data_IF_797225455967
#
_entry.id   IF_797225455967
#
_cell.length_a   1.000
_cell.length_b   1.000
_cell.length_c   1.000
_cell.angle_alpha   90.00
_cell.angle_beta   90.00
_cell.angle_gamma   90.00
#
_symmetry.space_group_name_H-M   'P 1'
#
loop_
_entity.id
_entity.type
_entity.pdbx_description
1 polymer ?
#
# COMPACT_ATOMS: atom_id res chain seq x y z
N UNK A 1 10.97 -6.18 38.70
CA UNK A 1 9.92 -6.16 38.03
C UNK A 1 10.37 -6.47 36.90
N UNK A 2 10.57 -7.85 36.11
CA UNK A 2 11.72 -8.20 34.67
C UNK A 2 11.08 -7.28 33.70
N UNK A 3 12.18 -6.38 32.99
CA UNK A 3 12.07 -5.70 31.85
C UNK A 3 12.09 -6.68 30.66
N UNK A 4 10.64 -6.78 30.50
CA UNK A 4 10.82 -7.77 28.85
C UNK A 4 10.84 -6.50 27.60
N UNK A 5 12.09 -6.84 26.91
CA UNK A 5 12.52 -6.14 25.69
C UNK A 5 11.81 -6.66 24.45
N UNK A 6 10.85 -6.33 23.90
CA UNK A 6 10.37 -7.11 22.51
C UNK A 6 11.04 -6.64 21.45
N UNK A 7 11.44 -7.60 20.62
CA UNK A 7 12.08 -7.17 19.22
C UNK A 7 11.26 -7.60 18.30
N UNK A 8 10.97 -6.42 17.53
CA UNK A 8 10.18 -6.69 16.44
C UNK A 8 10.73 -7.49 15.21
N UNK A 9 10.97 -8.91 16.00
CA UNK A 9 11.74 -9.81 14.92
C UNK A 9 10.50 -10.84 14.34
N UNK A 10 9.19 -10.21 14.16
CA UNK A 10 8.38 -11.05 13.07
C UNK A 10 8.97 -11.54 12.12
N UNK A 11 8.96 -12.98 11.07
CA UNK A 11 9.32 -13.40 10.13
C UNK A 11 8.36 -12.26 9.04
N UNK A 12 8.46 -12.13 7.53
CA UNK A 12 7.43 -11.82 7.01
C UNK A 12 5.96 -12.97 6.97
N UNK A 13 5.03 -12.14 6.90
CA UNK A 13 3.87 -13.47 7.32
C UNK A 13 3.74 -14.50 6.14
N UNK A 14 4.53 -15.57 6.79
CA UNK A 14 4.60 -17.08 6.50
C UNK A 14 3.60 -17.63 5.25
N UNK A 15 4.19 -18.12 4.53
CA UNK A 15 3.05 -18.83 3.39
C UNK A 15 2.70 -20.43 4.20
N UNK A 16 3.08 -20.60 4.72
CA UNK A 16 2.76 -22.31 5.71
C UNK A 16 2.79 -22.18 7.51
N UNK A 17 1.41 -21.56 7.61
CA UNK A 17 1.63 -21.91 9.02
C UNK A 17 1.16 -23.78 9.51
N UNK A 18 1.72 -24.40 10.11
CA UNK A 18 1.97 -25.84 10.93
C UNK A 18 1.93 -25.23 12.12
N UNK A 19 1.39 -25.62 13.34
CA UNK A 19 1.71 -25.24 14.31
C UNK A 19 2.74 -25.92 15.46
N UNK A 20 4.29 -25.57 15.30
CA UNK A 20 5.28 -26.35 15.83
C UNK A 20 5.27 -25.56 17.17
N UNK A 21 5.30 -26.42 18.23
CA UNK A 21 5.47 -26.07 19.83
C UNK A 21 6.99 -26.10 19.67
N UNK A 22 7.53 -25.47 20.19
CA UNK A 22 8.80 -25.19 20.93
C UNK A 22 8.72 -25.41 22.50
N UNK A 23 9.95 -25.24 23.28
CA UNK A 23 9.46 -25.35 24.81
C UNK A 23 10.51 -24.26 24.99
N UNK A 24 10.59 -23.75 25.98
CA UNK A 24 10.97 -22.56 27.31
C UNK A 24 12.25 -22.87 27.61
N UNK A 25 13.30 -22.92 27.56
CA UNK A 25 14.71 -22.98 28.34
C UNK A 25 14.64 -21.46 29.16
N UNK A 26 14.91 -22.02 30.30
CA UNK A 26 15.21 -21.06 31.47
C UNK A 26 16.52 -20.80 31.71
N UNK A 27 17.29 -19.34 31.60
CA UNK A 27 18.82 -19.38 31.87
C UNK A 27 18.45 -17.84 32.71
N UNK A 28 19.08 -17.95 33.91
CA UNK A 28 19.00 -16.71 34.99
C UNK A 28 20.49 -16.26 34.52
N UNK A 29 20.14 -15.01 34.26
CA UNK A 29 21.27 -13.66 34.34
C UNK A 29 20.84 -12.86 35.44
N UNK A 30 22.44 -12.05 36.06
CA UNK A 30 22.70 -10.88 37.37
C UNK A 30 22.13 -9.87 36.87
N UNK A 31 21.65 -9.18 37.77
CA UNK A 31 21.96 -7.61 37.95
C UNK A 31 22.95 -6.83 37.34
N UNK A 32 23.41 -6.13 36.54
CA UNK A 32 23.63 -4.75 36.32
C UNK A 32 22.85 -3.43 36.28
N UNK A 33 23.07 -2.43 37.08
CA UNK A 33 22.41 -1.35 36.79
C UNK A 33 22.72 -0.40 35.29
N UNK A 34 21.67 -0.72 35.00
CA UNK A 34 21.98 0.64 33.70
C UNK A 34 21.40 1.89 34.02
N UNK A 35 21.75 2.89 33.53
CA UNK A 35 21.07 4.16 33.56
C UNK A 35 19.96 4.22 32.89
N UNK A 36 18.76 4.96 33.23
CA UNK A 36 17.44 5.34 32.57
C UNK A 36 17.75 5.67 31.18
N UNK A 37 17.68 4.47 30.34
CA UNK A 37 17.39 4.75 28.64
C UNK A 37 15.77 5.49 28.20
N UNK A 38 15.74 6.58 27.62
CA UNK A 38 14.53 7.30 27.25
C UNK A 38 14.00 6.69 26.23
N UNK A 39 12.74 5.87 26.43
CA UNK A 39 11.83 5.11 25.54
C UNK A 39 12.06 5.55 23.96
N UNK A 40 13.04 4.56 23.34
CA UNK A 40 12.86 5.36 21.95
C UNK A 40 11.81 4.97 21.40
N UNK A 41 10.82 6.21 20.82
CA UNK A 41 9.59 6.93 19.87
C UNK A 41 10.27 5.95 18.62
N UNK A 42 9.19 5.01 17.89
CA UNK A 42 9.77 4.79 16.61
C UNK A 42 8.83 5.90 15.87
N UNK A 43 8.61 6.91 16.39
CA UNK A 43 8.43 8.19 15.14
C UNK A 43 9.12 9.61 15.24
N UNK A 44 9.12 10.73 14.32
CA UNK A 44 10.32 11.63 14.22
C UNK A 44 9.78 12.65 15.94
N UNK A 45 10.54 12.39 16.37
CA UNK A 45 9.82 13.70 17.88
C UNK A 45 9.92 15.58 16.89
N UNK A 46 8.91 16.07 17.27
CA UNK A 46 8.62 17.03 16.91
C UNK A 46 10.42 18.00 17.17
N UNK A 47 10.51 18.43 16.01
CA UNK A 47 11.73 19.39 16.26
C UNK A 47 13.01 18.47 16.12
N UNK A 48 13.15 17.03 15.38
CA UNK A 48 13.92 16.25 15.25
C UNK A 48 14.88 16.66 13.81
N UNK A 49 16.07 17.08 13.29
CA UNK A 49 16.35 17.55 12.05
C UNK A 49 15.87 16.64 10.58
N UNK A 50 15.62 15.10 11.19
CA UNK A 50 15.73 13.99 10.20
C UNK A 50 13.94 13.31 9.71
N UNK A 51 13.41 14.90 10.42
CA UNK A 51 11.90 14.75 9.43
C UNK A 51 11.88 14.81 8.16
N UNK A 52 11.52 13.48 7.00
CA UNK A 52 11.48 14.10 5.80
C UNK A 52 10.36 14.76 4.95
N UNK A 53 10.83 15.34 4.40
CA UNK A 53 9.83 16.56 3.81
C UNK A 53 9.15 15.75 2.77
N UNK A 54 7.69 15.77 2.44
CA UNK A 54 6.34 15.24 1.32
C UNK A 54 7.77 15.31 -0.11
N UNK A 55 7.32 14.27 -0.51
CA UNK A 55 7.55 14.25 -1.95
C UNK A 55 7.29 13.69 -2.93
N UNK A 56 6.94 13.93 -4.11
CA UNK A 56 6.24 12.69 -4.90
C UNK A 56 7.43 12.82 -6.08
N UNK A 57 6.89 10.96 -6.10
CA UNK A 57 7.82 10.41 -7.22
C UNK A 57 7.43 10.16 -8.74
N UNK A 58 7.96 10.35 -9.90
CA UNK A 58 7.80 10.28 -10.87
C UNK A 58 8.18 9.61 -11.26
N UNK A 59 6.44 8.47 -11.92
CA UNK A 59 6.97 7.06 -12.16
C UNK A 59 7.71 6.33 -13.31
N UNK A 60 8.23 7.51 -14.29
CA UNK A 60 9.04 6.88 -15.25
C UNK A 60 10.90 7.12 -14.84
N UNK A 61 11.24 8.11 -13.70
CA UNK A 61 11.89 8.36 -13.08
C UNK A 61 12.47 6.60 -11.66
N UNK A 62 11.04 6.21 -11.19
CA UNK A 62 11.38 5.37 -10.39
C UNK A 62 11.23 3.82 -11.05
N UNK A 63 10.66 3.63 -12.43
CA UNK A 63 11.19 2.49 -13.08
C UNK A 63 12.58 2.72 -14.04
N UNK A 64 13.10 3.44 -14.26
CA UNK A 64 14.66 3.92 -14.92
C UNK A 64 15.46 3.29 -13.76
N UNK A 65 15.37 2.95 -12.57
CA UNK A 65 16.01 3.30 -11.26
C UNK A 65 15.62 1.72 -10.61
N UNK A 66 14.80 1.13 -11.27
CA UNK A 66 14.68 -1.04 -10.85
C UNK A 66 15.71 -1.24 -11.20
N UNK A 67 16.41 -2.71 -10.39
CA UNK A 67 17.35 -3.37 -10.64
C UNK A 67 16.71 -4.21 -11.83
N UNK A 68 17.43 -4.63 -12.97
CA UNK A 68 16.94 -5.71 -13.89
C UNK A 68 16.46 -6.97 -13.69
N UNK A 69 16.47 -7.54 -12.37
CA UNK A 69 15.38 -8.44 -12.36
C UNK A 69 15.34 -8.48 -11.07
N UNK A 70 14.16 -9.23 -10.44
CA UNK A 70 13.36 -9.06 -9.26
C UNK A 70 13.04 -10.67 -8.73
N UNK A 71 13.38 -11.44 -7.23
CA UNK A 71 12.56 -12.32 -7.19
C UNK A 71 11.47 -12.11 -6.04
N UNK A 72 10.63 -13.18 -6.51
CA UNK A 72 9.16 -12.53 -5.54
C UNK A 72 8.19 -13.84 -5.22
N UNK A 73 7.54 -14.03 -4.21
CA UNK A 73 6.73 -14.88 -4.06
C UNK A 73 5.15 -14.26 -4.03
N UNK A 74 4.60 -15.17 -3.58
CA UNK A 74 2.91 -15.07 -3.77
C UNK A 74 2.46 -15.89 -2.16
N UNK A 75 1.52 -14.27 -1.77
CA UNK A 75 0.78 -14.62 -0.90
C UNK A 75 -0.67 -14.73 -1.34
N UNK A 76 -1.27 -16.02 -0.44
CA UNK A 76 -2.50 -16.33 -0.54
C UNK A 76 -3.15 -15.81 0.46
N UNK A 77 -4.66 -15.10 -0.03
CA UNK A 77 -5.76 -14.52 0.92
C UNK A 77 -6.76 -15.02 0.76
N UNK A 78 -7.69 -16.26 1.68
CA UNK A 78 -8.52 -16.51 1.65
C UNK A 78 -9.63 -14.96 1.70
N UNK A 79 -10.77 -15.17 1.19
CA UNK A 79 -11.97 -13.84 1.44
C UNK A 79 -12.37 -14.16 1.96
N UNK A 80 -13.91 -13.66 2.51
CA UNK A 80 -14.49 -13.88 3.54
C UNK A 80 -15.78 -15.29 3.26
N UNK A 81 -15.96 -15.22 1.50
CA UNK A 81 -17.20 -16.19 1.05
C UNK A 81 -16.41 -17.71 1.76
N UNK A 82 -15.32 -17.19 2.07
CA UNK A 82 -14.28 -18.97 2.13
C UNK A 82 -14.32 -19.75 1.15
N UNK A 83 -14.35 -19.78 -0.19
CA UNK A 83 -13.92 -19.72 -1.10
C UNK A 83 -13.43 -19.31 -2.73
N UNK A 84 -13.13 -17.93 -2.56
CA UNK A 84 -12.72 -17.07 -3.61
C UNK A 84 -11.49 -16.74 -2.78
N UNK A 85 -10.33 -16.40 -3.44
CA UNK A 85 -8.89 -16.34 -2.75
C UNK A 85 -8.10 -15.56 -3.77
N UNK A 86 -7.55 -14.41 -3.54
CA UNK A 86 -6.84 -13.55 -4.01
C UNK A 86 -5.10 -13.81 -4.03
N UNK A 87 -4.59 -13.71 -4.88
CA UNK A 87 -2.70 -14.47 -5.12
C UNK A 87 -2.23 -12.97 -5.02
N UNK A 88 -1.55 -12.57 -4.05
CA UNK A 88 -0.55 -10.78 -4.23
C UNK A 88 0.46 -11.40 -3.92
N UNK A 89 1.20 -11.26 -5.40
CA UNK A 89 2.52 -11.03 -5.20
C UNK A 89 3.15 -10.23 -4.89
N UNK A 90 4.35 -10.74 -4.00
CA UNK A 90 5.30 -9.66 -3.18
C UNK A 90 7.41 -10.07 -3.51
N UNK A 91 8.03 -8.94 -3.73
CA UNK A 91 8.89 -9.07 -4.28
C UNK A 91 9.33 -9.79 -2.58
N UNK A 92 10.68 -10.39 -2.86
CA UNK A 92 11.06 -11.31 -1.52
C UNK A 92 12.10 -10.61 -0.83
N UNK A 93 11.27 -10.20 0.36
CA UNK A 93 12.59 -9.47 1.21
C UNK A 93 13.91 -9.65 1.40
N UNK A 94 14.92 -10.97 0.82
CA UNK A 94 15.97 -11.18 1.13
C UNK A 94 16.31 -10.86 -0.35
N UNK A 95 15.47 -10.55 -1.65
CA UNK A 95 16.23 -9.83 -2.84
C UNK A 95 16.06 -8.15 -2.42
N UNK A 96 15.33 -7.80 -1.33
CA UNK A 96 15.25 -6.52 -1.91
C UNK A 96 16.92 -6.05 -0.82
N UNK A 97 17.28 -6.77 0.25
CA UNK A 97 18.60 -6.69 0.94
C UNK A 97 19.16 -6.96 0.89
N UNK A 98 19.53 -8.29 -0.63
CA UNK A 98 20.85 -7.91 -1.45
C UNK A 98 20.90 -6.89 -2.33
N UNK A 99 19.78 -6.26 -3.35
CA UNK A 99 19.94 -5.00 -3.86
C UNK A 99 20.48 -4.05 -2.85
N UNK A 100 20.33 -3.55 -1.69
CA UNK A 100 19.93 -3.05 -1.07
C UNK A 100 21.95 -2.93 -0.61
N UNK A 101 22.57 -4.07 -0.04
CA UNK A 101 23.92 -4.28 -0.20
C UNK A 101 24.64 -3.80 -0.78
N UNK A 102 24.31 -4.42 -2.21
CA UNK A 102 25.31 -4.23 -4.07
C UNK A 102 25.10 -2.86 -3.83
N UNK A 103 24.10 -2.21 -3.44
CA UNK A 103 23.99 -0.09 -4.05
C UNK A 103 24.98 0.26 -3.04
N UNK A 104 25.11 -0.03 -1.68
CA UNK A 104 25.87 0.40 -0.61
C UNK A 104 27.37 0.12 -0.83
N UNK A 105 27.65 -0.89 -1.59
CA UNK A 105 29.25 -1.48 -1.55
C UNK A 105 29.55 -0.37 -2.63
N UNK A 106 28.42 -0.33 -3.98
CA UNK A 106 29.26 0.35 -4.90
C UNK A 106 29.31 1.87 -4.60
N UNK A 107 28.88 2.41 -3.82
CA UNK A 107 28.76 3.77 -3.52
C UNK A 107 29.66 3.71 -2.35
N UNK A 108 30.45 3.23 -2.30
CA UNK A 108 31.74 2.92 -1.00
C UNK A 108 32.99 2.67 -1.93
N UNK A 109 32.94 1.92 -3.09
CA UNK A 109 33.58 2.07 -4.34
C UNK A 109 33.90 3.19 -5.25
N UNK A 110 32.88 3.99 -5.38
CA UNK A 110 33.43 5.29 -6.26
C UNK A 110 33.57 6.40 -5.44
N UNK A 111 33.56 6.09 -3.81
CA UNK A 111 34.00 6.84 -2.51
C UNK A 111 35.30 7.39 -2.75
N UNK A 112 35.70 8.69 -2.57
CA UNK A 112 36.86 8.96 -1.96
C UNK A 112 37.28 8.45 -0.53
N UNK A 113 38.65 8.37 -0.54
CA UNK A 113 39.38 7.78 0.93
C UNK A 113 39.08 8.82 2.18
N UNK A 114 39.02 10.33 1.55
CA UNK A 114 38.91 11.53 2.34
C UNK A 114 37.31 11.58 2.45
N UNK A 115 35.91 10.92 2.19
CA UNK A 115 34.53 10.59 1.75
C UNK A 115 34.04 9.92 3.57
N UNK A 116 35.27 8.87 3.30
CA UNK A 116 34.95 7.50 4.54
C UNK A 116 35.12 7.88 5.80
N UNK A 117 33.85 8.62 6.11
CA UNK A 117 33.35 8.34 8.14
C UNK A 117 33.98 7.26 8.82
N UNK A 118 35.16 7.00 9.74
CA UNK A 118 35.36 6.26 10.35
C UNK A 118 34.05 5.93 11.22
N UNK A 119 33.45 4.48 11.20
CA UNK A 119 31.88 4.09 11.79
C UNK A 119 30.36 4.36 11.02
N UNK A 120 30.98 4.77 9.86
CA UNK A 120 29.75 4.42 8.88
C UNK A 120 29.65 3.05 7.89
N UNK A 121 30.80 2.07 8.26
CA UNK A 121 30.37 0.89 7.69
C UNK A 121 29.62 -0.37 8.36
N UNK A 122 28.90 0.12 9.58
CA UNK A 122 28.02 -0.68 10.44
C UNK A 122 26.58 0.18 10.30
N UNK A 123 26.67 1.35 9.76
CA UNK A 123 25.05 1.81 9.93
C UNK A 123 24.38 1.67 8.53
N UNK A 124 24.83 1.65 7.18
CA UNK A 124 24.32 0.61 6.07
C UNK A 124 23.74 -0.38 6.03
N UNK A 125 24.62 -1.60 6.68
CA UNK A 125 24.87 -2.55 6.36
C UNK A 125 23.59 -3.79 7.81
N UNK A 126 23.13 -3.04 8.30
CA UNK A 126 22.11 -3.41 9.64
C UNK A 126 21.04 -3.38 9.23
N UNK A 127 20.36 -4.20 8.05
CA UNK A 127 18.87 -4.92 8.12
C UNK A 127 19.55 -6.11 8.77
N UNK A 128 19.68 -6.00 10.19
CA UNK A 128 19.48 -7.17 10.64
C UNK A 128 17.84 -7.78 10.80
N UNK A 129 17.67 -8.31 11.99
CA UNK A 129 16.57 -8.82 12.66
C UNK A 129 15.45 -8.31 12.84
N UNK A 130 15.67 -6.84 12.78
CA UNK A 130 14.81 -5.94 13.01
C UNK A 130 14.72 -4.79 11.91
N UNK A 131 13.06 -5.14 11.56
CA UNK A 131 12.72 -4.23 10.21
C UNK A 131 12.69 -2.12 10.38
N UNK A 132 12.45 -2.20 12.01
CA UNK A 132 12.62 -0.87 12.29
C UNK A 132 13.90 -0.10 13.06
N UNK A 133 14.52 0.82 12.44
CA UNK A 133 15.64 1.70 12.93
C UNK A 133 15.14 2.91 13.11
N UNK A 134 14.40 3.72 14.35
CA UNK A 134 14.40 4.61 14.49
C UNK A 134 15.00 5.49 13.93
N UNK A 135 14.35 6.89 13.70
CA UNK A 135 14.87 7.79 13.06
C UNK A 135 15.91 8.07 11.64
N UNK A 136 15.72 6.70 11.01
CA UNK A 136 16.34 6.18 9.65
C UNK A 136 15.28 5.46 8.76
N UNK A 137 14.34 4.17 8.96
CA UNK A 137 14.35 3.61 8.25
C UNK A 137 12.64 2.70 8.99
N UNK A 138 11.38 3.17 8.85
CA UNK A 138 10.66 3.14 9.74
C UNK A 138 9.82 2.08 8.90
N UNK A 139 10.14 0.51 8.84
CA UNK A 139 9.24 -0.73 8.10
C UNK A 139 9.52 -0.59 7.04
N UNK A 140 7.68 -1.52 6.98
CA UNK A 140 7.37 -1.24 5.35
C UNK A 140 8.02 -1.97 4.41
N UNK A 141 9.24 -2.80 4.23
CA UNK A 141 9.53 -3.89 3.86
C UNK A 141 8.51 -5.32 3.63
N UNK A 142 8.31 -5.53 4.83
CA UNK A 142 7.52 -6.64 5.57
C UNK A 142 6.02 -6.20 5.27
N UNK A 143 4.99 -7.35 4.98
CA UNK A 143 3.80 -7.17 5.29
C UNK A 143 3.22 -7.38 6.68
N UNK A 144 2.18 -6.95 6.63
CA UNK A 144 1.64 -7.35 8.09
C UNK A 144 0.13 -7.31 8.46
N UNK A 145 0.05 -8.26 9.04
CA UNK A 145 -1.26 -9.46 9.44
C UNK A 145 -2.38 -8.32 9.55
N UNK A 146 -2.91 -7.40 9.61
CA UNK A 146 -3.83 -6.11 9.33
C UNK A 146 -3.69 -6.01 8.23
N UNK A 147 -3.07 -6.01 7.23
CA UNK A 147 -2.82 -6.13 5.22
C UNK A 147 -4.12 -6.88 5.11
N UNK A 148 -3.49 -8.02 5.57
CA UNK A 148 -4.70 -9.31 5.26
C UNK A 148 -6.14 -9.27 5.28
N UNK A 149 -6.23 -9.12 6.47
CA UNK A 149 -7.52 -9.06 6.50
C UNK A 149 -8.55 -7.53 6.24
N UNK A 150 -7.61 -6.33 6.15
CA UNK A 150 -8.15 -5.47 5.48
C UNK A 150 -8.54 -5.90 3.87
N UNK A 151 -7.82 -6.30 2.91
CA UNK A 151 -8.19 -7.45 1.75
C UNK A 151 -9.02 -7.81 2.04
N UNK A 152 -9.64 -8.99 2.75
CA UNK A 152 -10.76 -9.38 3.31
C UNK A 152 -11.74 -8.97 3.09
N UNK A 153 -11.88 -7.56 3.58
CA UNK A 153 -13.03 -6.82 3.98
C UNK A 153 -13.07 -5.96 2.51
N UNK A 154 -12.04 -5.20 2.07
CA UNK A 154 -12.18 -4.77 0.41
C UNK A 154 -12.96 -5.57 -0.23
N UNK A 155 -12.46 -7.02 -0.67
CA UNK A 155 -13.55 -7.73 -1.36
C UNK A 155 -14.75 -8.24 -1.36
N UNK A 156 -15.33 -7.77 -0.27
CA UNK A 156 -16.64 -7.81 0.34
C UNK A 156 -17.31 -6.51 0.26
N UNK A 157 -16.49 -4.99 0.46
CA UNK A 157 -17.56 -4.26 0.24
C UNK A 157 -16.86 -3.00 -0.48
N UNK A 158 -15.94 -3.17 -0.84
CA UNK A 158 -15.16 -1.85 -2.05
C UNK A 158 -14.54 -2.48 -2.82
N UNK A 159 -15.34 -3.72 -3.88
CA UNK A 159 -14.69 -4.49 -4.96
C UNK A 159 -14.92 -3.43 -5.87
N UNK A 160 -14.29 -3.65 -7.39
CA UNK A 160 -14.48 -2.42 -8.28
C UNK A 160 -16.12 -2.48 -8.95
N UNK A 161 -16.47 -3.48 -8.82
CA UNK A 161 -17.74 -3.68 -9.55
C UNK A 161 -18.68 -3.24 -8.79
N UNK A 162 -18.75 -2.40 -7.12
CA UNK A 162 -19.76 -2.11 -6.31
C UNK A 162 -19.71 -0.41 -6.81
N UNK A 163 -18.43 0.30 -6.86
CA UNK A 163 -18.60 1.59 -7.79
C UNK A 163 -19.47 1.64 -8.77
N UNK A 164 -20.35 0.99 -9.19
CA UNK A 164 -21.35 1.69 -10.28
C UNK A 164 -20.72 2.12 -11.23
N UNK A 165 -19.38 2.37 -12.02
CA UNK A 165 -18.98 2.46 -13.06
C UNK A 165 -18.36 3.98 -12.68
N UNK A 166 -18.25 4.50 -11.15
CA UNK A 166 -17.63 5.90 -11.34
C UNK A 166 -16.60 5.34 -10.96
N UNK A 167 -15.19 6.58 -11.29
CA UNK A 167 -13.98 6.87 -11.09
C UNK A 167 -13.88 6.81 -10.08
N UNK A 168 -12.58 6.01 -9.20
CA UNK A 168 -12.20 5.41 -7.97
C UNK A 168 -10.66 6.22 -8.10
N UNK A 169 -10.85 7.03 -6.30
CA UNK A 169 -9.44 7.12 -5.66
C UNK A 169 -9.23 6.76 -4.92
N UNK A 170 -7.91 5.59 -4.73
CA UNK A 170 -7.57 4.79 -3.77
C UNK A 170 -6.49 6.04 -3.41
N UNK A 171 -6.47 5.90 -1.78
CA UNK A 171 -5.39 6.50 -1.09
C UNK A 171 -5.12 5.53 0.05
N UNK A 172 -3.37 4.98 0.06
CA UNK A 172 -2.69 3.90 0.66
C UNK A 172 -2.02 4.67 1.72
N UNK A 173 -2.05 5.13 2.94
CA UNK A 173 -1.02 5.96 3.70
C UNK A 173 -0.27 4.62 4.81
N UNK A 174 0.96 4.65 4.61
CA UNK A 174 1.65 3.60 4.91
C UNK A 174 1.65 2.33 4.41
N UNK A 175 1.98 2.70 2.36
CA UNK A 175 1.66 0.94 1.70
C UNK A 175 2.68 0.35 2.75
N UNK A 176 3.73 0.35 2.70
CA UNK A 176 4.52 -0.66 2.63
C UNK A 176 4.56 -1.73 1.07
N UNK A 177 4.15 -3.15 1.44
CA UNK A 177 4.09 -3.94 0.76
C UNK A 177 2.85 -3.63 -0.27
N UNK A 178 1.95 -2.61 -0.47
CA UNK A 178 0.64 -2.59 -0.84
C UNK A 178 -0.55 -3.39 -0.69
N UNK A 179 -0.31 -4.81 -0.25
CA UNK A 179 -1.29 -5.31 0.01
C UNK A 179 -3.12 -5.06 -0.29
N UNK A 180 -3.56 -3.93 0.35
CA UNK A 180 -5.06 -3.79 0.23
C UNK A 180 -5.29 -2.94 -1.42
N UNK A 181 -3.57 -2.21 -1.69
CA UNK A 181 -4.20 -1.74 -3.11
C UNK A 181 -4.04 -2.58 -4.19
N UNK A 182 -3.27 -3.51 -4.00
CA UNK A 182 -2.53 -4.93 -5.24
C UNK A 182 -3.96 -5.64 -5.48
N UNK A 183 -4.64 -5.67 -4.50
CA UNK A 183 -6.19 -6.21 -4.44
C UNK A 183 -7.02 -5.75 -4.91
N UNK A 184 -7.23 -4.71 -5.06
CA UNK A 184 -7.84 -3.33 -5.73
C UNK A 184 -7.58 -3.68 -7.51
N UNK A 185 -6.24 -3.43 -7.17
CA UNK A 185 -5.99 -2.80 -8.93
C UNK A 185 -6.03 -4.51 -9.48
N UNK A 186 -5.75 -5.62 -8.96
CA UNK A 186 -5.71 -6.83 -9.79
C UNK A 186 -7.34 -6.88 -10.21
N UNK A 187 -8.80 -6.68 -9.28
CA UNK A 187 -9.53 -7.17 -9.73
C UNK A 187 -10.07 -5.67 -10.33
N UNK A 188 -9.50 -4.47 -10.44
CA UNK A 188 -10.15 -3.57 -11.66
C UNK A 188 -9.67 -3.70 -12.51
N UNK A 189 -8.41 -4.36 -13.24
CA UNK A 189 -7.41 -5.42 -14.33
C UNK A 189 -8.19 -6.34 -14.79
N UNK A 190 -8.67 -6.87 -13.82
CA UNK A 190 -9.47 -8.24 -14.15
C UNK A 190 -11.25 -8.05 -14.79
N UNK A 191 -11.40 -6.75 -14.28
CA UNK A 191 -13.07 -6.26 -15.00
C UNK A 191 -12.71 -5.38 -16.18
N UNK A 192 -11.30 -4.69 -16.46
CA UNK A 192 -11.06 -3.72 -17.57
C UNK A 192 -10.73 -4.81 -18.63
N UNK A 193 -10.10 -5.82 -18.18
CA UNK A 193 -9.70 -6.43 -19.79
C UNK A 193 -10.27 -7.88 -19.50
N UNK A 194 -11.62 -7.68 -19.19
CA UNK A 194 -12.85 -8.64 -19.76
C UNK A 194 -13.78 -8.72 -20.90
N UNK A 195 -13.36 -9.40 -21.58
CA UNK A 195 -14.11 -9.44 -22.82
C UNK A 195 -15.39 -8.85 -22.85
N UNK A 196 -15.89 -7.53 -23.68
CA UNK A 196 -17.00 -7.58 -23.77
C UNK A 196 -18.38 -8.06 -24.10
N UNK A 197 -18.96 -8.95 -23.26
CA UNK A 197 -19.97 -9.66 -23.97
C UNK A 197 -21.20 -8.83 -24.48
N UNK A 198 -21.14 -7.82 -25.44
CA UNK A 198 -22.43 -7.70 -26.09
C UNK A 198 -22.90 -8.47 -26.73
N UNK A 199 -24.12 -9.25 -26.22
CA UNK A 199 -24.99 -10.12 -27.13
C UNK A 199 -25.91 -9.53 -28.29
N UNK A 200 -25.27 -9.64 -29.53
CA UNK A 200 -25.69 -9.16 -30.24
C UNK A 200 -27.08 -9.54 -31.14
N UNK A 201 -27.63 -8.90 -30.28
CA UNK A 201 -29.36 -8.88 -30.73
C UNK A 201 -29.56 -8.53 -31.74
N UNK A 202 -29.11 -8.76 -33.02
CA UNK A 202 -29.82 -8.08 -34.39
C UNK A 202 -31.22 -8.69 -34.14
N UNK A 203 -31.91 -8.08 -34.21
CA UNK A 203 -33.41 -7.77 -34.87
C UNK A 203 -33.87 -6.45 -35.04
N UNK A 204 -33.90 -5.91 -36.26
CA UNK A 204 -35.03 -5.26 -36.73
C UNK A 204 -35.62 -4.20 -36.42
N UNK A 205 -35.04 -2.70 -37.54
CA UNK A 205 -36.11 -1.89 -37.52
C UNK A 205 -36.54 -1.56 -36.58
N UNK A 206 -36.21 0.05 -35.67
CA UNK A 206 -37.33 0.87 -35.64
C UNK A 206 -36.65 2.02 -36.01
N UNK A 207 -36.89 3.00 -36.76
CA UNK A 207 -36.77 4.44 -37.31
C UNK A 207 -37.35 5.41 -36.14
N UNK A 208 -36.61 5.80 -35.47
CA UNK A 208 -36.56 7.22 -34.49
C UNK A 208 -35.53 8.15 -34.00
N UNK A 209 -34.88 9.39 -34.53
CA UNK A 209 -34.11 10.42 -33.95
C UNK A 209 -33.58 9.96 -32.86
N UNK A 210 -32.06 10.79 -33.04
CA UNK A 210 -31.45 11.78 -32.17
C UNK A 210 -31.15 11.46 -30.95
N UNK A 211 -30.16 10.43 -30.32
CA UNK A 211 -29.71 11.32 -29.05
C UNK A 211 -27.92 11.27 -29.60
N UNK A 212 -27.48 12.15 -29.57
CA UNK A 212 -25.79 12.21 -29.34
C UNK A 212 -25.33 11.49 -28.19
N UNK A 213 -24.76 10.35 -28.08
CA UNK A 213 -23.88 9.32 -27.66
C UNK A 213 -23.06 9.64 -27.93
N UNK A 214 -22.93 10.59 -26.55
CA UNK A 214 -20.98 10.83 -25.89
C UNK A 214 -20.61 8.97 -25.86
N UNK A 215 -19.23 8.56 -26.85
CA UNK A 215 -18.74 7.37 -25.94
C UNK A 215 -18.81 7.38 -24.57
N UNK A 216 -19.11 5.77 -24.35
CA UNK A 216 -19.19 5.46 -22.83
C UNK A 216 -17.85 5.76 -22.52
N UNK A 217 -17.56 7.13 -21.55
CA UNK A 217 -16.35 7.43 -20.55
C UNK A 217 -15.96 6.26 -19.98
N UNK A 218 -14.27 5.95 -20.23
CA UNK A 218 -13.71 5.11 -19.22
C UNK A 218 -13.84 5.37 -17.93
N UNK A 219 -13.80 4.83 -16.87
CA UNK A 219 -13.77 4.57 -15.61
C UNK A 219 -12.16 4.79 -15.47
N UNK A 220 -11.75 6.16 -14.74
CA UNK A 220 -10.34 6.11 -14.61
C UNK A 220 -10.74 5.65 -13.04
N UNK A 221 -9.09 5.39 -12.52
CA UNK A 221 -8.40 4.10 -11.34
C UNK A 221 -7.19 5.45 -10.79
N UNK A 222 -6.94 5.76 -9.81
CA UNK A 222 -6.10 6.54 -9.46
C UNK A 222 -5.64 5.92 -7.85
N UNK A 223 -4.35 5.69 -7.95
CA UNK A 223 -3.61 4.54 -6.53
C UNK A 223 -2.45 5.83 -6.44
N UNK A 224 -2.87 6.50 -5.21
CA UNK A 224 -2.28 7.01 -4.62
C UNK A 224 -0.91 6.42 -3.22
N UNK A 225 -0.15 6.22 -3.65
CA UNK A 225 0.38 4.86 -2.20
C UNK A 225 1.20 5.70 -1.56
N UNK A 226 1.51 6.18 -0.31
CA UNK A 226 2.05 7.08 0.74
C UNK A 226 2.92 6.17 1.25
N UNK A 227 4.02 6.31 1.64
CA UNK A 227 5.25 5.78 2.90
C UNK A 227 6.05 6.65 3.23
N UNK A 228 6.34 6.53 4.53
CA UNK A 228 7.92 7.46 5.03
C UNK A 228 8.96 7.24 4.17
N UNK A 229 9.34 6.13 3.51
CA UNK A 229 10.40 5.93 3.24
C UNK A 229 10.66 6.06 1.33
N UNK A 230 11.03 6.47 1.21
CA UNK A 230 10.75 6.51 -0.64
C UNK A 230 11.61 5.22 -0.99
N UNK A 231 12.67 4.58 -0.22
CA UNK A 231 13.19 3.53 -0.99
C UNK A 231 11.76 2.37 -0.74
N UNK A 232 11.20 2.26 0.40
CA UNK A 232 9.94 0.91 0.33
C UNK A 232 9.08 1.14 -1.27
N UNK A 233 8.72 2.58 -1.51
CA UNK A 233 8.28 2.42 -3.00
C UNK A 233 8.94 2.22 -4.12
N UNK A 234 10.11 2.53 -3.93
CA UNK A 234 10.79 2.29 -5.12
C UNK A 234 11.42 0.94 -5.19
N UNK A 235 11.22 0.14 -3.90
CA UNK A 235 12.09 -1.42 -4.32
C UNK A 235 11.19 -2.25 -3.86
N UNK A 236 10.02 -1.91 -3.32
CA UNK A 236 8.93 -2.67 -2.58
C UNK A 236 7.34 -2.41 -3.52
N UNK A 237 6.69 -1.28 -3.41
CA UNK A 237 5.59 -1.33 -3.72
C UNK A 237 5.80 -1.06 -5.01
N UNK A 238 6.47 -0.09 -5.77
CA UNK A 238 6.26 -0.01 -7.21
C UNK A 238 6.59 -1.83 -7.73
N UNK A 239 7.43 -2.27 -7.43
CA UNK A 239 7.38 -3.78 -8.06
C UNK A 239 6.74 -4.35 -8.34
N UNK A 240 5.64 -4.64 -6.50
CA UNK A 240 4.78 -5.69 -6.38
C UNK A 240 3.44 -5.52 -7.01
N UNK A 241 2.89 -3.90 -7.64
CA UNK A 241 2.44 -3.39 -8.89
C UNK A 241 2.95 -4.29 -10.38
N UNK A 242 4.10 -3.89 -10.63
CA UNK A 242 4.38 -4.28 -11.73
C UNK A 242 4.46 -6.50 -11.42
N UNK A 243 4.71 -6.84 -10.76
CA UNK A 243 4.42 -8.15 -10.60
C UNK A 243 3.15 -8.54 -10.77
N UNK A 244 2.10 -7.39 -10.29
CA UNK A 244 0.96 -7.84 -10.41
C UNK A 244 0.36 -7.73 -11.45
N UNK A 245 0.63 -7.13 -12.01
CA UNK A 245 0.39 -6.61 -13.55
C UNK A 245 1.00 -7.64 -14.69
N UNK A 246 2.37 -8.27 -14.40
CA UNK A 246 2.72 -9.11 -15.35
C UNK A 246 2.03 -10.40 -15.09
N UNK A 247 1.46 -10.89 -13.89
CA UNK A 247 1.11 -12.61 -13.47
C UNK A 247 -0.19 -12.39 -14.39
N UNK A 248 -1.11 -10.95 -13.68
CA UNK A 248 -2.52 -10.86 -14.73
C UNK A 248 -2.29 -11.22 -16.08
N UNK A 249 -1.69 -10.39 -16.82
CA UNK A 249 -1.22 -11.00 -18.34
C UNK A 249 -1.04 -11.93 -18.54
N UNK A 250 -0.05 -12.81 -17.37
CA UNK A 250 0.13 -14.37 -17.99
C UNK A 250 -0.38 -15.36 -17.96
N UNK A 251 -1.46 -15.03 -16.77
CA UNK A 251 -2.86 -15.84 -16.53
C UNK A 251 -3.64 -15.80 -17.60
N UNK A 252 -4.06 -14.88 -18.72
CA UNK A 252 -4.74 -14.50 -19.62
C UNK A 252 -4.02 -15.35 -21.08
N UNK A 253 -4.77 -16.42 -21.68
CA UNK A 253 -4.23 -16.78 -22.93
C UNK A 253 -4.55 -15.73 -24.11
N UNK A 254 -5.91 -14.82 -23.99
CA UNK A 254 -6.37 -14.19 -24.75
C UNK A 254 -5.62 -12.73 -24.63
N UNK A 255 -4.58 -12.59 -23.48
CA UNK A 255 -3.45 -11.14 -23.62
C UNK A 255 -2.73 -10.71 -24.50
N UNK A 256 -2.60 -9.74 -25.38
CA UNK A 256 -1.97 -9.62 -26.69
C UNK A 256 -0.53 -9.48 -25.96
N UNK A 257 -0.25 -9.03 -24.16
CA UNK A 257 1.39 -9.01 -23.60
C UNK A 257 1.77 -10.10 -23.61
N UNK A 258 0.75 -11.71 -23.65
CA UNK A 258 1.10 -12.77 -23.29
C UNK A 258 2.73 -13.47 -23.21
N UNK A 259 3.10 -12.71 -24.63
CA UNK A 259 4.35 -13.16 -25.32
C UNK A 259 5.56 -12.50 -23.84
N UNK A 260 5.55 -11.61 -24.42
CA UNK A 260 6.36 -10.45 -23.49
C UNK A 260 6.21 -10.21 -22.01
N UNK A 261 5.49 -11.19 -21.22
CA UNK A 261 5.20 -11.47 -19.87
C UNK A 261 5.49 -12.96 -19.67
N UNK A 262 5.60 -13.84 -20.35
CA UNK A 262 5.97 -15.38 -20.40
C UNK A 262 7.60 -14.99 -20.65
N UNK A 263 8.17 -14.31 -21.46
CA UNK A 263 9.64 -14.51 -21.34
C UNK A 263 10.57 -13.14 -20.50
N UNK A 264 9.62 -12.63 -19.87
CA UNK A 264 10.18 -12.27 -18.37
C UNK A 264 9.55 -12.80 -17.39
N UNK A 265 8.87 -13.75 -17.82
CA UNK A 265 8.54 -14.90 -16.22
C UNK A 265 9.14 -16.43 -16.76
N UNK A 266 10.10 -16.25 -17.56
CA UNK A 266 11.34 -17.48 -18.11
C UNK A 266 11.32 -18.04 -16.61
N UNK A 267 11.86 -17.68 -15.94
CA UNK A 267 12.31 -18.34 -14.79
C UNK A 267 11.71 -18.58 -13.45
N UNK A 268 11.04 -19.65 -12.92
CA UNK A 268 10.16 -19.63 -11.58
C UNK A 268 10.40 -18.97 -10.15
N UNK A 269 9.54 -18.11 -9.86
CA UNK A 269 9.78 -16.69 -8.07
C UNK A 269 10.59 -16.13 -8.87
N UNK A 270 10.97 -15.47 -10.76
CA UNK A 270 11.80 -14.51 -10.64
C UNK A 270 10.87 -13.63 -11.60
N UNK A 271 11.12 -12.24 -12.11
CA UNK A 271 10.46 -11.34 -12.98
C UNK A 271 11.68 -10.57 -13.84
N UNK A 272 12.15 -10.33 -15.10
CA UNK A 272 13.23 -9.86 -15.97
C UNK A 272 12.76 -8.54 -15.47
N UNK A 273 13.14 -7.73 -15.42
CA UNK A 273 12.27 -5.60 -15.61
C UNK A 273 13.09 -5.00 -16.71
N UNK A 274 13.51 -5.98 -17.99
CA UNK A 274 14.02 -5.10 -19.19
C UNK A 274 12.50 -3.81 -19.34
N UNK A 275 13.46 -2.73 -20.10
CA UNK A 275 13.15 -1.27 -20.76
C UNK A 275 11.87 -1.18 -21.36
N UNK A 276 11.77 -2.38 -22.59
CA UNK A 276 10.85 -3.00 -22.99
C UNK A 276 9.54 -3.34 -22.35
N UNK A 277 9.64 -4.11 -21.12
CA UNK A 277 8.45 -4.78 -20.43
C UNK A 277 8.01 -3.68 -19.34
N UNK A 278 8.70 -2.54 -19.15
CA UNK A 278 8.53 -1.64 -18.19
C UNK A 278 7.66 -0.58 -19.19
N UNK A 279 7.89 -0.16 -20.20
CA UNK A 279 7.39 0.53 -21.47
C UNK A 279 5.75 -0.09 -21.64
N UNK A 280 5.49 -1.42 -21.74
CA UNK A 280 4.48 -2.16 -21.90
C UNK A 280 3.73 -1.83 -20.26
N UNK A 281 4.34 -1.97 -19.49
CA UNK A 281 3.64 -1.75 -18.17
C UNK A 281 2.97 -0.37 -18.08
N UNK A 282 4.00 0.67 -18.65
CA UNK A 282 3.45 2.28 -18.35
C UNK A 282 1.72 2.44 -19.53
N UNK A 283 2.53 1.49 -20.83
CA UNK A 283 1.19 1.92 -21.59
C UNK A 283 -0.09 1.22 -21.41
N UNK A 284 0.35 -0.07 -20.69
CA UNK A 284 -1.05 -0.90 -20.25
C UNK A 284 -1.99 -0.38 -19.52
N UNK A 285 -0.98 0.39 -18.43
CA UNK A 285 -1.50 1.27 -17.01
C UNK A 285 -2.17 2.43 -17.89
N UNK A 286 -1.99 3.15 -19.09
CA UNK A 286 -2.70 4.32 -19.63
C UNK A 286 -3.74 4.41 -20.58
N UNK A 287 -3.36 2.95 -21.18
CA UNK A 287 -5.35 2.28 -21.88
C UNK A 287 -5.79 1.84 -21.10
N UNK A 288 -5.87 1.37 -19.61
CA UNK A 288 -6.69 1.18 -18.67
C UNK A 288 -7.16 2.13 -18.31
N UNK A 289 -6.65 3.39 -18.04
CA UNK A 289 -7.08 4.85 -17.42
C UNK A 289 -6.64 4.50 -15.60
N UNK A 290 -5.75 3.73 -15.67
CA UNK A 290 -4.93 3.26 -14.16
C UNK A 290 -3.84 4.62 -13.83
N UNK A 291 -3.79 5.06 -13.02
CA UNK A 291 -2.75 5.95 -12.63
C UNK A 291 -1.88 5.45 -11.10
N UNK A 292 -0.77 5.47 -11.04
CA UNK A 292 -0.19 5.69 -9.81
C UNK A 292 0.80 6.33 -9.50
N UNK A 293 0.46 6.93 -8.36
CA UNK A 293 1.21 8.10 -7.69
C UNK A 293 2.26 8.00 -6.55
N UNK A 294 3.27 7.97 -6.24
CA UNK A 294 4.33 8.06 -5.01
C UNK A 294 4.52 8.94 -4.37
N UNK A 295 4.00 8.61 -2.94
CA UNK A 295 4.38 10.28 -1.93
C UNK A 295 5.42 9.55 -0.64
N UNK A 296 6.25 10.08 -0.62
CA UNK A 296 7.22 9.78 0.33
C UNK A 296 7.22 10.96 1.69
N UNK A 297 7.55 10.67 2.72
CA UNK A 297 7.68 11.73 3.91
C UNK A 297 6.75 11.90 5.08
N UNK A 298 7.07 12.30 6.27
CA UNK A 298 5.93 12.89 7.56
C UNK A 298 4.37 13.23 7.16
N UNK A 299 3.63 12.47 7.59
CA UNK A 299 2.17 12.89 6.95
C UNK A 299 2.01 14.19 7.83
N UNK A 300 1.39 15.15 6.88
CA UNK A 300 1.44 16.65 7.25
C UNK A 300 0.40 17.12 6.56
N UNK A 301 0.41 18.99 6.77
CA UNK A 301 -0.17 19.78 5.81
C UNK A 301 0.02 19.57 4.53
N UNK A 302 1.14 20.10 4.69
CA UNK A 302 2.65 20.22 3.15
C UNK A 302 1.83 19.04 2.49
N UNK A 303 2.30 17.49 3.11
CA UNK A 303 1.63 16.45 2.73
C UNK A 303 0.43 16.22 2.12
N UNK A 304 -0.74 16.45 3.03
CA UNK A 304 -1.86 16.68 1.85
C UNK A 304 -1.41 18.23 0.58
N UNK A 305 -1.28 18.95 1.17
CA UNK A 305 -0.95 19.74 -0.56
C UNK A 305 -0.33 19.41 -1.30
N UNK A 306 -0.01 18.07 -1.02
CA UNK A 306 1.19 17.98 -2.30
C UNK A 306 0.22 16.75 -3.03
N UNK A 307 -0.44 16.04 -2.06
CA UNK A 307 -1.24 14.61 -2.67
C UNK A 307 -2.19 15.74 -3.38
N UNK A 308 -2.62 16.66 -2.55
CA UNK A 308 -3.94 16.97 -3.52
C UNK A 308 -3.71 18.22 -5.02
N UNK A 309 -2.16 18.46 -4.98
CA UNK A 309 -1.83 18.85 -6.25
C UNK A 309 -1.65 17.98 -7.02
N UNK A 310 -1.44 16.74 -7.14
CA UNK A 310 -0.94 15.43 -8.08
C UNK A 310 -2.16 15.87 -8.95
N UNK A 311 -2.02 15.06 -10.59
CA UNK A 311 -3.72 15.10 -10.83
C UNK A 311 -4.16 14.40 -10.45
N UNK A 312 -5.76 14.75 -10.52
CA UNK A 312 -6.77 14.51 -10.16
C UNK A 312 -7.69 13.72 -10.96
N UNK A 313 -8.37 13.23 -11.04
CA UNK A 313 -8.85 11.97 -12.27
C UNK A 313 -8.61 13.31 -13.36
N UNK A 314 -8.65 12.02 -14.82
CA UNK A 314 -8.27 12.91 -15.49
C UNK A 314 -9.80 14.08 -16.44
N UNK A 315 -10.62 13.45 -15.96
CA UNK A 315 -12.11 14.36 -15.99
C UNK A 315 -12.44 15.14 -14.95
N UNK A 316 -11.85 16.30 -14.69
CA UNK A 316 -12.25 17.39 -14.43
C UNK A 316 -13.05 18.09 -15.50
N UNK A 317 -14.65 18.05 -15.49
CA UNK A 317 -15.44 18.54 -16.71
C UNK A 317 -14.57 20.29 -16.23
N UNK A 318 -14.56 21.27 -17.31
CA UNK A 318 -14.82 22.66 -17.34
C UNK A 318 -16.03 22.82 -16.14
N UNK A 319 -14.94 24.24 -15.20
CA UNK A 319 -16.32 24.32 -14.20
C UNK A 319 -17.88 24.69 -14.73
N UNK A 320 -18.69 24.36 -14.62
CA UNK A 320 -20.12 24.94 -14.84
C UNK A 320 -21.20 23.65 -15.31
N UNK A 321 -20.98 22.33 -15.23
CA UNK A 321 -21.83 21.26 -15.13
C UNK A 321 -21.97 20.49 -13.69
N UNK A 322 -23.34 20.86 -13.33
CA UNK A 322 -23.65 20.51 -11.92
C UNK A 322 -24.35 18.96 -12.92
N UNK A 323 -23.55 17.76 -12.37
CA UNK A 323 -23.56 16.59 -12.06
C UNK A 323 -24.20 15.77 -10.93
N UNK A 324 -25.87 15.41 -10.73
CA UNK A 324 -25.83 14.24 -9.60
C UNK A 324 -25.92 13.25 -10.46
N UNK A 325 -24.85 12.27 -9.96
CA UNK A 325 -24.48 12.18 -9.05
C UNK A 325 -23.05 11.84 -7.95
N UNK A 326 -22.99 11.34 -7.01
CA UNK A 326 -21.46 11.99 -6.66
C UNK A 326 -20.51 11.39 -7.84
N UNK A 327 -19.36 12.32 -7.68
CA UNK A 327 -18.61 12.50 -9.18
C UNK A 327 -17.33 11.16 -9.06
N UNK A 328 -17.38 10.38 -7.98
CA UNK A 328 -16.36 9.64 -8.09
C UNK A 328 -16.26 8.85 -6.44
N UNK A 329 -15.65 7.27 -6.34
CA UNK A 329 -15.72 6.74 -5.10
C UNK A 329 -13.99 7.36 -4.80
N UNK A 330 -13.93 7.32 -2.71
CA UNK A 330 -12.63 7.63 -2.48
C UNK A 330 -12.28 6.75 -1.61
N UNK A 331 -11.42 6.14 -1.71
CA UNK A 331 -11.68 5.16 -0.40
C UNK A 331 -9.60 5.58 0.06
N UNK A 332 -9.88 5.57 1.45
CA UNK A 332 -8.11 6.22 2.08
C UNK A 332 -8.27 4.62 2.82
N UNK A 333 -6.90 4.04 2.55
CA UNK A 333 -6.69 2.83 2.74
C UNK A 333 -5.47 3.14 4.58
N UNK A 334 -5.22 1.87 5.51
CA UNK A 334 -4.49 2.35 5.86
C UNK A 334 -4.46 0.87 6.72
N UNK A 335 -3.37 0.27 6.90
CA UNK A 335 -2.97 -0.84 7.95
C UNK A 335 -1.57 -1.21 8.70
N UNK A 336 -1.95 -1.56 9.74
CA UNK A 336 -1.05 -0.85 10.97
C UNK A 336 -0.26 0.25 10.98
N UNK A 337 -1.04 1.28 11.04
CA UNK A 337 -0.51 2.82 10.70
C UNK A 337 -1.04 4.10 12.40
N UNK A 338 -1.47 3.23 13.27
CA UNK A 338 -1.74 3.78 14.31
C UNK A 338 -1.35 2.88 15.56
N UNK A 339 0.32 2.37 15.30
CA UNK A 339 0.76 1.86 16.58
C UNK A 339 1.56 2.73 17.83
N UNK A 340 2.10 3.45 17.54
CA UNK A 340 2.41 4.45 18.79
C UNK A 340 0.57 6.01 18.35
N UNK A 341 0.97 6.87 20.04
CA UNK A 341 0.17 7.25 20.20
C UNK A 341 0.65 9.03 19.41
N UNK A 342 1.53 8.76 18.74
CA UNK A 342 2.21 10.31 17.78
C UNK A 342 1.53 9.54 16.62
N UNK A 343 1.93 8.66 15.84
CA UNK A 343 1.15 8.02 14.67
C UNK A 343 -0.12 7.80 14.45
N UNK A 344 -0.94 7.80 15.80
CA UNK A 344 -2.48 7.77 16.05
C UNK A 344 -3.09 8.72 15.49
N UNK A 345 -1.85 10.07 16.30
CA UNK A 345 -2.43 11.35 16.13
C UNK A 345 -2.53 12.09 14.76
N UNK A 346 -1.40 11.61 13.87
CA UNK A 346 -1.45 12.52 12.85
C UNK A 346 -1.51 11.52 11.83
N UNK A 347 -1.98 10.29 12.13
CA UNK A 347 -2.92 9.57 10.97
C UNK A 347 -4.40 9.71 11.22
N UNK A 348 -5.09 9.96 11.90
CA UNK A 348 -6.42 10.46 12.23
C UNK A 348 -6.37 11.82 12.07
N UNK A 349 -5.46 12.67 12.17
CA UNK A 349 -5.56 14.64 11.28
C UNK A 349 -5.39 14.15 9.52
N UNK A 350 -4.94 12.54 9.06
CA UNK A 350 -4.76 13.01 7.81
C UNK A 350 -6.71 12.15 7.31
N UNK A 351 -6.93 11.18 8.17
CA UNK A 351 -8.06 10.74 8.00
C UNK A 351 -9.33 11.76 7.78
N UNK A 352 -9.59 13.02 9.10
CA UNK A 352 -10.55 13.40 8.65
C UNK A 352 -10.15 14.49 8.03
N UNK A 353 -9.10 15.59 7.35
CA UNK A 353 -8.91 16.09 6.39
C UNK A 353 -9.08 15.59 5.20
N UNK A 354 -8.88 14.59 4.95
CA UNK A 354 -8.99 13.56 3.35
C UNK A 354 -10.71 13.41 3.25
N UNK A 355 -11.38 12.65 4.22
CA UNK A 355 -12.79 13.16 4.37
C UNK A 355 -13.49 14.15 4.45
N UNK A 356 -12.70 15.55 4.42
CA UNK A 356 -13.44 16.46 4.37
C UNK A 356 -13.13 17.01 2.97
N UNK A 357 -11.78 17.01 2.74
CA UNK A 357 -11.85 17.49 1.38
C UNK A 357 -12.32 16.73 0.16
N UNK A 358 -12.63 15.40 0.16
CA UNK A 358 -13.44 14.32 -0.53
C UNK A 358 -15.32 14.62 -0.66
N UNK A 359 -15.36 15.19 0.78
CA UNK A 359 -16.55 15.51 0.86
C UNK A 359 -17.16 16.77 0.34
N UNK A 360 -16.21 17.89 0.17
CA UNK A 360 -16.28 19.05 -0.11
C UNK A 360 -16.11 18.48 -2.28
N UNK A 361 -15.99 17.52 -2.49
CA UNK A 361 -15.44 17.31 -4.07
C UNK A 361 -17.15 16.58 -4.38
N UNK A 362 -17.98 16.36 -3.73
CA UNK A 362 -19.08 15.69 -4.01
C UNK A 362 -18.75 13.76 -4.13
N UNK A 363 -17.41 13.39 -3.58
CA UNK A 363 -16.90 11.99 -3.51
C UNK A 363 -18.06 11.24 -2.66
N UNK A 364 -18.11 9.94 -3.06
CA UNK A 364 -18.22 8.80 -2.18
C UNK A 364 -17.27 8.28 -1.35
N UNK A 365 -16.82 9.24 0.36
CA UNK A 365 -15.41 8.75 0.41
C UNK A 365 -15.54 7.85 1.26
N UNK A 366 -15.10 7.05 2.10
CA UNK A 366 -14.69 6.18 2.77
C UNK A 366 -13.28 5.90 3.24
N UNK A 367 -13.02 5.71 4.51
CA UNK A 367 -11.77 5.36 5.08
C UNK A 367 -11.82 3.93 5.74
N UNK A 368 -10.92 3.21 5.59
CA UNK A 368 -11.11 1.71 5.89
C UNK A 368 -9.71 1.68 6.38
N UNK A 369 -9.37 1.38 7.85
CA UNK A 369 -8.19 1.19 8.89
C UNK A 369 -8.31 -0.08 9.49
N UNK A 370 -7.32 -1.30 9.28
CA UNK A 370 -7.14 -2.45 9.82
C UNK A 370 -6.19 -1.97 10.89
N UNK A 371 -6.23 -2.51 12.24
CA UNK A 371 -4.73 -2.67 13.03
C UNK A 371 -5.27 -3.52 14.32
N UNK A 372 -4.36 -3.45 15.31
CA UNK A 372 -4.21 -4.55 16.07
C UNK A 372 -5.21 -3.87 17.32
N UNK A 373 -6.06 -4.04 17.85
CA UNK A 373 -6.45 -3.65 18.86
C UNK A 373 -5.61 -3.33 20.27
N UNK A 374 -4.72 -3.70 20.27
CA UNK A 374 -3.88 -3.12 21.34
C UNK A 374 -2.27 -3.59 21.03
N UNK A 375 -1.67 -2.25 21.15
CA UNK A 375 -0.20 -2.31 20.81
C UNK A 375 0.61 -2.06 22.41
N UNK A 376 1.18 -3.23 22.85
CA UNK A 376 2.06 -3.65 23.76
C UNK A 376 3.70 -2.85 23.53
N UNK A 377 3.69 -2.01 24.76
CA UNK A 377 4.63 -1.54 24.74
C UNK A 377 4.97 0.23 23.81
N UNK A 378 4.32 0.43 22.80
CA UNK A 378 4.43 1.34 22.14
C UNK A 378 3.17 2.74 22.27
N UNK A 379 2.28 2.10 23.21
CA UNK A 379 1.04 2.49 23.58
C UNK A 379 -0.15 3.01 22.59
N UNK A 380 0.00 2.83 21.64
CA UNK A 380 -1.32 3.22 20.64
C UNK A 380 -2.21 1.73 20.58
N UNK A 381 -3.66 2.54 20.42
CA UNK A 381 -4.59 1.32 20.34
C UNK A 381 -6.01 1.46 19.02
N UNK A 382 -6.44 0.69 18.71
CA UNK A 382 -7.62 1.01 17.78
C UNK A 382 -8.66 1.42 18.84
N UNK A 383 -8.96 1.18 20.01
CA UNK A 383 -10.04 1.85 20.90
C UNK A 383 -9.81 3.50 20.76
N UNK A 384 -8.80 3.68 21.15
CA UNK A 384 -8.32 5.23 21.56
C UNK A 384 -8.79 5.98 19.86
N UNK A 385 -8.38 5.41 18.33
CA UNK A 385 -8.47 5.76 17.46
C UNK A 385 -9.70 6.48 17.08
N UNK A 386 -10.86 5.06 17.28
CA UNK A 386 -11.77 5.36 17.13
C UNK A 386 -12.78 6.32 18.43
N UNK A 387 -12.50 6.27 19.07
CA UNK A 387 -13.13 7.40 20.00
C UNK A 387 -12.71 8.69 20.35
N UNK A 388 -11.63 9.31 19.09
CA UNK A 388 -11.38 10.30 18.86
C UNK A 388 -11.66 10.28 17.80
N UNK A 389 -11.99 9.82 16.48
CA UNK A 389 -12.94 10.24 15.11
C UNK A 389 -13.90 10.69 15.65
N UNK A 390 -14.96 10.03 16.71
CA UNK A 390 -16.44 9.54 16.91
C UNK A 390 -16.38 11.03 17.69
N UNK A 391 -15.80 11.71 18.94
CA UNK A 391 -15.05 12.93 19.57
C UNK A 391 -15.63 13.88 17.97
N UNK A 392 -14.91 13.85 16.98
CA UNK A 392 -14.43 15.07 15.81
C UNK A 392 -15.79 14.57 14.80
N UNK A 393 -16.81 13.73 15.02
CA UNK A 393 -17.94 13.67 14.45
C UNK A 393 -18.39 12.71 13.48
N UNK A 394 -16.99 11.54 12.79
CA UNK A 394 -17.53 10.92 12.08
C UNK A 394 -18.29 9.49 12.58
N UNK A 395 -18.79 8.65 11.90
CA UNK A 395 -19.54 7.30 12.11
C UNK A 395 -18.57 6.90 12.07
N UNK A 396 -18.08 5.97 12.68
CA UNK A 396 -17.00 4.55 12.88
C UNK A 396 -17.63 3.17 13.33
N UNK A 397 -17.96 2.46 11.87
CA UNK A 397 -18.38 0.93 11.72
C UNK A 397 -16.83 0.01 12.88
N UNK A 398 -17.28 -0.86 13.42
CA UNK A 398 -16.47 -1.90 13.20
C UNK A 398 -17.09 -3.18 12.50
N UNK A 399 -15.97 -3.81 10.95
CA UNK A 399 -16.65 -3.87 9.84
C UNK A 399 -15.92 -6.01 10.47
N UNK A 400 -14.90 -5.58 11.07
CA UNK A 400 -14.73 -6.98 10.80
C UNK A 400 -13.56 -7.10 12.70
N UNK A 401 -13.47 -8.27 13.21
CA UNK A 401 -12.61 -8.58 14.27
C UNK A 401 -12.24 -10.03 14.16
N UNK A 402 -10.59 -10.02 13.98
CA UNK A 402 -9.96 -11.28 13.77
C UNK A 402 -9.66 -11.55 15.46
N UNK A 403 -10.02 -12.97 16.01
CA UNK A 403 -10.07 -13.34 17.27
C UNK A 403 -8.72 -14.24 17.63
N UNK A 404 -8.09 -14.50 16.70
CA UNK A 404 -7.21 -15.60 16.50
C UNK A 404 -5.56 -14.98 17.04
N UNK A 405 -4.82 -15.32 17.81
CA UNK A 405 -3.54 -14.72 18.23
C UNK A 405 -4.27 -13.29 19.01
N UNK A 406 -3.23 -12.28 18.40
CA UNK A 406 -3.18 -10.60 18.44
C UNK A 406 -4.83 -10.22 18.10
N UNK A 407 -5.28 -9.80 18.73
CA UNK A 407 -6.72 -9.26 18.14
C UNK A 407 -6.32 -8.10 17.32
N UNK A 408 -7.21 -8.06 16.01
CA UNK A 408 -7.11 -6.91 14.98
C UNK A 408 -8.05 -6.58 14.67
N UNK A 409 -9.07 -5.48 14.38
CA UNK A 409 -9.84 -5.13 13.78
C UNK A 409 -9.67 -4.39 11.98
N UNK A 410 -11.08 -4.53 11.66
CA UNK A 410 -11.13 -3.61 10.74
C UNK A 410 -12.43 -2.22 10.86
N UNK A 411 -12.15 -1.40 10.62
CA UNK A 411 -13.30 -0.36 11.22
C UNK A 411 -13.04 0.51 9.90
N UNK A 412 -14.67 0.88 9.25
CA UNK A 412 -14.53 2.02 8.28
C UNK A 412 -15.38 3.26 8.71
N UNK A 413 -14.86 3.93 8.45
CA UNK A 413 -14.75 5.48 8.60
C UNK A 413 -15.77 6.52 7.63
N UNK A 414 -16.53 7.07 7.75
CA UNK A 414 -17.42 8.10 7.33
C UNK A 414 -17.90 9.00 7.81
N UNK A 415 -18.05 10.30 6.87
CA UNK A 415 -18.96 11.40 7.20
C UNK A 415 -20.35 11.23 7.34
N UNK A 416 -21.05 11.87 8.42
CA UNK A 416 -22.58 11.61 8.29
C UNK A 416 -23.03 12.56 7.71
N UNK A 417 -23.78 12.08 6.41
CA UNK A 417 -24.45 12.94 5.17
C UNK A 417 -25.70 13.83 6.05
#
# INVERSE_FOLDING_TARGET
MASFSFGFSGDDIDADAAPERHPVSTHQHQHQHQPSTQQASAFPIPGNPHHLPPQHHDLASMLAGLPSKIAYSTLEICLEDGHTTVMLPRRELWDVRVQLMAEAAAEQEGSSPAERKEGQDDEAIFLGAHDVKTGVYEGGFKSWESSGDLVKVLGAECHPRLWGGRSARIIELGCGTALPSLALFQWAMALKTAPSTSPGTSTSMSTTTTSSSNPPQQQAISFILADYNPTVLQLVTLPNFILSWALHHHQRPHSPLLSAVTEALSLPGELELTPPLLDLFRQDLSQHAIRLSFLSGGWSTSFLDLMYSLPAHPHTPPPGIVQTPPRGTSLLLGAETIYSPLALQTFRDMVLSVLEREAEAEADASAWVAAKKLYFGVGGSLDDFVAQLRSRGLTVENVKEETDGVRRAVVRCVRPR
#
